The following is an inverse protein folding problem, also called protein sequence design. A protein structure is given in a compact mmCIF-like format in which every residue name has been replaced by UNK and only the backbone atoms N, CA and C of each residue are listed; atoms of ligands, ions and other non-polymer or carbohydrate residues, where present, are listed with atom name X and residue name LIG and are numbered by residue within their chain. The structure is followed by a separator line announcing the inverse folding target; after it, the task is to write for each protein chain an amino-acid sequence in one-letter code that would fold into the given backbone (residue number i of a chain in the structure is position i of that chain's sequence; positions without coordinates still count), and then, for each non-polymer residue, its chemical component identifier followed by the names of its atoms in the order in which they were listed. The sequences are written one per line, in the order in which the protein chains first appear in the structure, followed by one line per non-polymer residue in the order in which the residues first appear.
data_IF_871346994817
#
_entry.id   IF_871346994817
#
_cell.length_a   1.000
_cell.length_b   1.000
_cell.length_c   1.000
_cell.angle_alpha   90.00
_cell.angle_beta   90.00
_cell.angle_gamma   90.00
#
_symmetry.space_group_name_H-M   'P 1'
#
loop_
_entity.id
_entity.type
_entity.pdbx_description
1 polymer ?
#
# COMPACT_ATOMS: atom_id res chain seq x y z
N UNK A 1 -7.45 10.50 -16.13
CA UNK A 1 -6.14 9.52 -16.61
C UNK A 1 -6.87 8.16 -16.84
N UNK A 2 -6.81 7.50 -17.93
CA UNK A 2 -7.29 6.64 -18.35
C UNK A 2 -7.23 5.16 -17.05
N UNK A 3 -7.52 4.44 -16.24
CA UNK A 3 -6.75 3.95 -15.83
C UNK A 3 -7.66 2.32 -16.53
N UNK A 4 -6.62 0.95 -16.06
CA UNK A 4 -6.81 0.02 -16.24
C UNK A 4 -7.43 -1.13 -14.87
N UNK A 5 -9.13 -1.45 -15.03
CA UNK A 5 -9.69 -2.38 -14.26
C UNK A 5 -10.30 -3.20 -14.47
N UNK A 6 -9.74 -4.13 -13.79
CA UNK A 6 -10.03 -6.12 -14.44
C UNK A 6 -11.45 -5.44 -13.14
N UNK A 7 -12.80 -6.65 -13.73
CA UNK A 7 -13.62 -6.89 -13.48
C UNK A 7 -14.02 -8.55 -13.72
N UNK A 8 -13.94 -9.02 -12.11
CA UNK A 8 -14.20 -10.45 -11.75
C UNK A 8 -15.81 -10.61 -11.45
N UNK A 9 -16.58 -11.09 -12.51
CA UNK A 9 -18.30 -11.68 -11.61
C UNK A 9 -18.61 -12.55 -12.65
N UNK A 10 -19.07 -13.82 -12.03
CA UNK A 10 -19.79 -14.92 -12.86
C UNK A 10 -20.72 -14.25 -13.51
N UNK A 11 -21.84 -13.01 -13.47
CA UNK A 11 -23.03 -12.47 -13.64
C UNK A 11 -22.37 -11.76 -15.49
N UNK A 12 -22.50 -12.17 -16.23
CA UNK A 12 -22.31 -11.12 -17.09
C UNK A 12 -22.65 -9.74 -17.65
N UNK A 13 -23.67 -9.89 -17.06
CA UNK A 13 -24.73 -8.28 -17.44
C UNK A 13 -24.10 -7.48 -16.34
N UNK A 14 -23.74 -7.96 -14.99
CA UNK A 14 -22.85 -7.02 -14.02
C UNK A 14 -21.96 -6.65 -14.81
N UNK A 15 -20.75 -7.44 -14.86
CA UNK A 15 -19.99 -7.30 -15.92
C UNK A 15 -19.77 -6.51 -16.98
N UNK A 16 -21.02 -6.40 -17.95
CA UNK A 16 -21.61 -5.16 -19.21
C UNK A 16 -21.45 -3.94 -18.26
N UNK A 17 -22.41 -3.68 -17.37
CA UNK A 17 -22.95 -2.76 -16.54
C UNK A 17 -21.82 -1.69 -16.17
N UNK A 18 -21.02 -2.92 -15.65
CA UNK A 18 -19.64 -1.94 -14.42
C UNK A 18 -18.88 -1.39 -15.82
N UNK A 19 -18.45 -2.21 -16.79
CA UNK A 19 -17.50 -1.79 -17.74
C UNK A 19 -18.26 -0.96 -18.59
N UNK A 20 -19.58 -1.03 -18.88
CA UNK A 20 -19.90 0.43 -19.20
C UNK A 20 -19.70 1.66 -19.09
N UNK A 21 -20.33 1.86 -17.51
CA UNK A 21 -19.80 3.07 -16.38
C UNK A 21 -18.23 3.13 -16.21
N UNK A 22 -17.38 2.50 -16.15
CA UNK A 22 -16.35 2.74 -16.21
C UNK A 22 -15.62 3.34 -17.66
N UNK A 23 -16.24 2.95 -19.05
CA UNK A 23 -15.72 3.38 -20.05
C UNK A 23 -16.14 4.45 -20.84
N UNK A 24 -17.61 5.07 -19.96
CA UNK A 24 -17.98 6.08 -20.16
C UNK A 24 -17.33 7.49 -19.49
N UNK A 25 -16.49 6.97 -17.85
CA UNK A 25 -15.67 7.94 -17.34
C UNK A 25 -14.46 8.30 -18.11
N UNK A 26 -13.77 6.93 -19.32
CA UNK A 26 -12.77 7.07 -19.80
C UNK A 26 -11.72 6.42 -19.53
N UNK A 27 -12.08 5.13 -18.51
CA UNK A 27 -11.25 3.63 -18.28
C UNK A 27 -11.43 2.90 -19.26
N UNK A 28 -10.87 1.81 -18.94
CA UNK A 28 -10.15 0.95 -20.12
C UNK A 28 -11.14 -0.45 -18.82
N UNK A 29 -12.16 -1.02 -19.46
CA UNK A 29 -12.55 -1.81 -18.64
C UNK A 29 -12.49 -3.43 -19.28
N UNK A 30 -11.28 -4.54 -18.29
CA UNK A 30 -11.29 -5.80 -18.73
C UNK A 30 -11.97 -6.66 -17.90
N UNK A 31 -12.43 -7.91 -18.34
CA UNK A 31 -13.55 -8.50 -18.02
C UNK A 31 -13.02 -10.32 -17.55
N UNK A 32 -12.97 -11.03 -16.71
CA UNK A 32 -13.36 -12.41 -16.30
C UNK A 32 -14.16 -12.30 -15.35
N UNK A 33 -14.70 -13.99 -15.63
CA UNK A 33 -15.98 -14.29 -15.41
C UNK A 33 -15.51 -15.70 -14.20
N UNK A 34 -14.60 -16.05 -13.79
CA UNK A 34 -14.22 -17.10 -12.75
C UNK A 34 -12.84 -16.62 -12.34
N UNK A 35 -11.88 -17.38 -11.21
CA UNK A 35 -10.70 -17.52 -10.52
C UNK A 35 -9.88 -17.36 -11.42
N UNK A 36 -9.67 -18.19 -12.58
CA UNK A 36 -8.27 -18.63 -13.42
C UNK A 36 -8.16 -17.64 -14.25
N UNK A 37 -9.71 -17.23 -15.34
CA UNK A 37 -9.52 -15.94 -16.16
C UNK A 37 -8.90 -14.58 -15.16
N UNK A 38 -9.35 -14.44 -13.97
CA UNK A 38 -8.87 -13.15 -13.38
C UNK A 38 -7.26 -13.17 -12.47
N UNK A 39 -6.86 -14.38 -12.57
CA UNK A 39 -5.10 -14.73 -12.07
C UNK A 39 -5.01 -14.74 -13.47
N UNK A 40 -5.13 -15.24 -14.59
CA UNK A 40 -4.28 -15.10 -16.14
C UNK A 40 -4.42 -13.58 -16.28
N UNK A 41 -5.45 -12.79 -16.55
CA UNK A 41 -5.63 -11.50 -16.75
C UNK A 41 -4.63 -10.62 -15.74
N UNK A 42 -4.70 -11.01 -14.29
CA UNK A 42 -3.59 -10.03 -13.67
C UNK A 42 -2.11 -10.15 -13.81
N UNK A 43 -1.41 -11.77 -14.62
CA UNK A 43 -0.90 -11.83 -14.77
C UNK A 43 -0.15 -11.15 -15.99
N UNK A 44 -0.78 -11.37 -16.88
CA UNK A 44 -1.13 -10.63 -18.62
C UNK A 44 -0.21 -9.06 -18.27
N UNK A 45 -1.68 -8.40 -17.74
CA UNK A 45 -1.11 -7.31 -17.39
C UNK A 45 -1.52 -6.52 -16.28
N UNK A 46 -0.92 -5.98 -14.96
CA UNK A 46 -1.38 -5.90 -13.77
C UNK A 46 -2.00 -4.66 -13.92
N UNK A 47 -3.34 -4.76 -13.89
CA UNK A 47 -4.60 -3.71 -13.40
C UNK A 47 -3.86 -2.39 -12.49
N UNK A 48 -4.77 -1.34 -12.47
CA UNK A 48 -4.77 -0.42 -11.67
C UNK A 48 -5.76 -0.51 -10.07
N UNK A 49 -6.63 -1.42 -10.39
CA UNK A 49 -7.76 -1.74 -9.70
C UNK A 49 -8.12 -3.06 -9.89
N UNK A 50 -8.91 -4.11 -9.01
CA UNK A 50 -9.96 -5.08 -9.16
C UNK A 50 -10.85 -4.70 -8.79
N UNK A 51 -12.30 -5.30 -9.65
CA UNK A 51 -13.51 -4.72 -9.01
C UNK A 51 -13.71 -6.71 -8.54
N UNK A 52 -14.25 -7.14 -7.69
CA UNK A 52 -14.51 -8.17 -7.12
C UNK A 52 -15.05 -8.63 -6.43
N UNK A 53 -16.53 -9.98 -7.58
CA UNK A 53 -17.55 -10.58 -6.62
C UNK A 53 -17.24 -11.40 -5.43
N UNK A 54 -17.32 -11.42 -4.25
CA UNK A 54 -17.88 -12.22 -3.23
C UNK A 54 -18.12 -13.52 -3.52
N UNK A 55 -19.30 -13.76 -4.66
CA UNK A 55 -19.85 -15.15 -4.47
C UNK A 55 -19.03 -15.36 -6.20
N UNK A 56 -18.12 -16.11 -6.34
CA UNK A 56 -18.03 -16.54 -8.06
C UNK A 56 -18.59 -18.15 -7.79
N UNK A 57 -19.36 -18.17 -8.62
CA UNK A 57 -20.24 -19.25 -9.00
C UNK A 57 -19.00 -20.02 -9.87
N UNK A 58 -19.29 -21.21 -10.15
CA UNK A 58 -18.31 -21.86 -11.01
C UNK A 58 -17.05 -21.87 -10.92
N UNK A 59 -16.52 -21.11 -10.35
CA UNK A 59 -14.58 -20.62 -10.10
C UNK A 59 -14.21 -22.04 -8.69
N UNK A 60 -13.08 -22.01 -9.41
CA UNK A 60 -11.74 -22.94 -7.97
C UNK A 60 -11.72 -21.97 -6.83
N UNK A 61 -11.76 -21.33 -6.78
CA UNK A 61 -11.43 -20.08 -5.80
C UNK A 61 -12.72 -19.15 -5.73
N UNK A 62 -13.30 -19.24 -4.47
CA UNK A 62 -14.10 -18.05 -4.08
C UNK A 62 -13.43 -16.75 -4.06
N UNK A 63 -14.55 -15.21 -4.22
CA UNK A 63 -13.89 -14.35 -3.69
C UNK A 63 -13.39 -13.74 -3.06
N UNK A 64 -13.17 -14.39 -1.22
CA UNK A 64 -12.68 -13.92 -0.89
C UNK A 64 -10.91 -14.26 -0.86
N UNK A 65 -11.18 -15.79 -1.44
CA UNK A 65 -9.86 -16.46 -1.42
C UNK A 65 -9.44 -15.95 -2.59
N UNK A 66 -9.85 -15.24 -3.54
CA UNK A 66 -9.40 -14.75 -5.21
C UNK A 66 -8.59 -13.53 -4.31
N UNK A 67 -9.00 -12.91 -3.77
CA UNK A 67 -8.61 -11.28 -3.29
C UNK A 67 -7.61 -11.63 -2.26
N UNK A 68 -7.49 -13.12 -1.03
CA UNK A 68 -6.26 -12.95 -1.01
C UNK A 68 -4.93 -13.89 -1.65
N UNK A 69 -4.93 -14.10 -3.33
CA UNK A 69 -4.23 -14.59 -4.11
C UNK A 69 -3.66 -12.96 -4.37
N UNK A 70 -4.60 -12.37 -5.39
CA UNK A 70 -4.47 -10.89 -5.86
C UNK A 70 -3.62 -10.12 -4.97
N UNK A 71 -3.83 -10.20 -3.44
CA UNK A 71 -3.36 -9.11 -2.64
C UNK A 71 -1.94 -9.39 -2.35
N UNK A 72 -1.40 -10.66 -2.69
CA UNK A 72 -0.12 -11.37 -2.76
C UNK A 72 0.80 -10.79 -3.46
N UNK A 73 0.53 -10.12 -4.94
CA UNK A 73 0.96 -9.81 -5.42
C UNK A 73 2.21 -8.21 -5.07
N UNK A 74 3.48 -8.05 -5.48
CA UNK A 74 4.44 -6.71 -5.09
C UNK A 74 4.23 -5.55 -6.19
N UNK A 75 4.24 -4.29 -6.03
CA UNK A 75 3.22 -3.81 -4.68
C UNK A 75 1.95 -4.67 -4.84
N UNK A 76 0.92 -5.07 -3.99
CA UNK A 76 -0.07 -4.96 -4.20
C UNK A 76 -1.29 -4.58 -4.29
N UNK A 77 -2.42 -4.93 -5.27
CA UNK A 77 -3.13 -4.47 -6.17
C UNK A 77 -4.48 -3.71 -5.71
N UNK A 78 -4.86 -2.33 -5.44
CA UNK A 78 -6.21 -2.22 -4.56
C UNK A 78 -7.57 -2.97 -5.37
N UNK A 79 -8.02 -3.75 -4.38
CA UNK A 79 -9.10 -4.82 -4.74
C UNK A 79 -10.76 -3.63 -4.11
N UNK A 80 -11.74 -3.90 -4.58
CA UNK A 80 -12.62 -3.59 -4.78
C UNK A 80 -13.75 -4.62 -4.32
N UNK A 81 -14.74 -5.20 -3.25
CA UNK A 81 -15.76 -5.92 -3.50
C UNK A 81 -16.87 -5.51 -3.52
N UNK A 82 -17.83 -6.39 -4.08
CA UNK A 82 -19.01 -6.08 -4.81
C UNK A 82 -19.75 -7.22 -4.48
N UNK A 83 -21.03 -7.66 -3.79
CA UNK A 83 -21.70 -8.67 -3.74
C UNK A 83 -23.46 -7.75 -3.76
N UNK A 84 -24.03 -8.85 -4.07
CA UNK A 84 -25.89 -8.70 -3.83
C UNK A 84 -26.34 -9.43 -2.65
N UNK A 85 -25.79 -9.94 -2.15
CA UNK A 85 -26.19 -10.86 -1.12
C UNK A 85 -25.10 -10.34 0.48
N UNK A 86 -25.46 -9.10 0.72
CA UNK A 86 -23.92 -8.14 1.28
C UNK A 86 -24.53 -8.10 2.40
N UNK A 87 -24.56 -9.36 3.57
CA UNK A 87 -24.25 -9.84 5.08
C UNK A 87 -23.31 -8.52 5.87
N UNK A 88 -23.78 -8.05 6.71
CA UNK A 88 -22.35 -7.20 7.38
C UNK A 88 -20.77 -7.93 7.18
N UNK A 89 -20.97 -9.16 8.13
CA UNK A 89 -20.36 -10.20 7.65
C UNK A 89 -19.07 -10.29 6.63
N UNK A 90 -19.78 -10.53 5.50
CA UNK A 90 -19.21 -10.85 4.64
C UNK A 90 -18.23 -9.68 3.94
N UNK A 91 -18.85 -7.98 3.71
CA UNK A 91 -17.98 -6.84 3.93
C UNK A 91 -17.38 -6.98 4.84
N UNK A 92 -17.26 -7.15 6.51
CA UNK A 92 -16.12 -6.96 7.41
C UNK A 92 -15.28 -8.06 7.14
N UNK A 93 -15.63 -9.23 7.09
CA UNK A 93 -14.72 -10.21 6.24
C UNK A 93 -13.39 -9.90 4.64
N UNK A 94 -14.25 -9.20 4.41
CA UNK A 94 -13.20 -8.56 3.05
C UNK A 94 -12.47 -7.66 3.20
N UNK A 95 -13.15 -6.52 3.96
CA UNK A 95 -12.02 -5.53 4.46
C UNK A 95 -11.06 -6.27 5.33
N UNK A 96 -10.98 -6.81 6.52
CA UNK A 96 -9.51 -7.46 7.20
C UNK A 96 -9.13 -8.10 6.41
N UNK A 97 -9.82 -8.82 5.48
CA UNK A 97 -8.65 -10.12 4.13
C UNK A 97 -7.82 -9.19 3.25
N UNK A 98 -8.30 -7.91 3.23
CA UNK A 98 -7.16 -6.76 2.48
C UNK A 98 -8.23 -6.15 1.54
N UNK A 99 -9.38 -6.06 0.89
CA UNK A 99 -10.36 -5.48 0.38
C UNK A 99 -10.24 -3.76 0.57
N UNK A 100 -9.99 -2.67 -0.17
CA UNK A 100 -9.95 -1.57 0.42
C UNK A 100 -10.95 -1.14 0.88
N UNK A 101 -12.70 -1.71 -0.22
CA UNK A 101 -14.00 -1.54 0.00
C UNK A 101 -14.67 -2.44 -0.33
N UNK A 102 -16.05 -2.15 -0.33
CA UNK A 102 -16.54 -3.27 -0.20
C UNK A 102 -18.66 -2.32 -0.85
N UNK A 103 -18.88 -2.48 -2.34
CA UNK A 103 -20.24 -1.99 -2.46
C UNK A 103 -21.12 -3.15 -2.31
N UNK A 104 -22.55 -2.91 -2.46
CA UNK A 104 -23.48 -3.78 -2.69
C UNK A 104 -24.10 -3.59 -3.58
N UNK A 105 -24.55 -4.82 -4.23
CA UNK A 105 -25.59 -4.51 -5.43
C UNK A 105 -26.94 -4.88 -4.57
N UNK A 106 -27.94 -3.72 -5.43
CA UNK A 106 -27.82 -3.07 -6.69
C UNK A 106 -27.27 -1.53 -6.62
N UNK A 107 -26.48 -0.92 -7.29
CA UNK A 107 -25.29 -0.02 -6.67
C UNK A 107 -26.22 1.29 -7.73
N UNK A 108 -25.64 2.69 -7.39
CA UNK A 108 -25.25 3.52 -8.22
C UNK A 108 -24.24 3.64 -9.04
N UNK A 109 -24.47 4.32 -10.70
CA UNK A 109 -22.96 4.28 -11.14
C UNK A 109 -22.28 5.58 -10.56
N UNK A 110 -22.61 6.56 -10.00
CA UNK A 110 -21.61 7.78 -8.94
C UNK A 110 -21.00 6.73 -7.68
N UNK A 111 -21.64 5.34 -7.11
CA UNK A 111 -20.92 5.42 -5.70
C UNK A 111 -19.52 4.28 -6.26
N UNK A 112 -20.09 3.62 -7.45
CA UNK A 112 -18.93 2.69 -7.95
C UNK A 112 -17.76 3.65 -8.33
N UNK A 113 -18.04 4.96 -8.95
CA UNK A 113 -17.00 5.72 -10.04
C UNK A 113 -16.26 6.51 -8.42
N UNK A 114 -16.79 7.23 -7.41
CA UNK A 114 -16.53 7.49 -6.17
C UNK A 114 -15.67 6.73 -5.71
N UNK A 115 -15.66 5.49 -5.69
CA UNK A 115 -15.01 4.23 -4.93
C UNK A 115 -13.70 3.67 -5.94
N UNK A 116 -14.07 3.64 -7.04
CA UNK A 116 -12.23 3.08 -7.93
C UNK A 116 -12.00 4.59 -7.89
N UNK A 117 -12.57 5.51 -8.02
CA UNK A 117 -11.21 7.22 -8.00
C UNK A 117 -10.40 6.90 -6.60
N UNK A 118 -11.26 7.03 -5.22
CA UNK A 118 -10.86 7.21 -4.33
C UNK A 118 -9.71 5.61 -4.36
N UNK A 119 -9.90 4.73 -4.67
CA UNK A 119 -9.02 3.59 -4.19
C UNK A 119 -7.98 3.62 -5.05
N UNK A 120 -7.82 4.13 -6.60
CA UNK A 120 -7.02 4.42 -7.51
C UNK A 120 -6.54 5.59 -7.07
N UNK A 121 -6.21 6.65 -6.11
CA UNK A 121 -5.66 8.08 -5.22
C UNK A 121 -5.47 6.90 -4.69
N UNK A 122 -6.05 6.43 -3.56
CA UNK A 122 -4.88 5.98 -2.41
C UNK A 122 -3.69 5.29 -2.62
N UNK A 123 -3.82 4.13 -3.72
CA UNK A 123 -2.73 3.77 -4.13
C UNK A 123 -1.66 4.49 -4.94
N UNK A 124 -2.04 5.16 -5.65
CA UNK A 124 -0.93 6.37 -6.05
C UNK A 124 -0.48 7.38 -4.89
N UNK A 125 -1.19 7.62 -4.06
CA UNK A 125 -0.54 8.36 -2.93
C UNK A 125 0.28 7.41 -2.47
N UNK A 126 0.11 6.22 -1.57
CA UNK A 126 0.67 5.70 -0.99
C UNK A 126 2.05 5.11 -1.50
N UNK A 127 1.80 5.00 -3.37
CA UNK A 127 3.01 4.69 -3.95
C UNK A 127 4.07 5.71 -3.82
N UNK A 128 3.64 6.65 -3.85
CA UNK A 128 4.32 8.17 -4.03
C UNK A 128 4.98 8.53 -2.70
N UNK A 129 3.96 8.04 -1.44
CA UNK A 129 4.54 8.27 -0.21
C UNK A 129 6.00 7.52 0.18
N UNK A 130 5.68 6.19 -0.56
CA UNK A 130 7.19 5.01 -0.24
C UNK A 130 8.11 5.27 -1.12
N UNK A 131 8.05 6.20 -2.43
CA UNK A 131 9.24 6.43 -3.22
C UNK A 131 9.56 7.30 -2.09
N UNK A 132 9.46 8.81 -2.21
CA UNK A 132 9.40 9.62 -1.64
C UNK A 132 10.90 9.19 -0.23
N UNK A 133 9.52 8.86 0.90
CA UNK A 133 10.38 7.91 2.08
C UNK A 133 11.68 7.32 1.69
N UNK A 134 11.64 6.48 0.46
CA UNK A 134 13.20 6.18 0.03
C UNK A 134 13.71 6.86 -0.34
N UNK A 135 13.74 7.91 -0.93
CA UNK A 135 14.33 9.11 -1.39
C UNK A 135 15.07 10.37 -0.02
N UNK A 136 14.26 10.33 0.70
CA UNK A 136 14.55 10.91 2.11
C UNK A 136 15.79 9.94 2.71
N UNK A 137 15.79 9.39 2.64
CA UNK A 137 16.84 7.89 3.22
C UNK A 137 16.35 6.92 3.66
N UNK A 138 14.76 6.68 3.12
CA UNK A 138 14.37 4.78 3.54
C UNK A 138 14.88 4.78 5.18
N UNK A 139 14.31 3.28 5.25
CA UNK A 139 14.58 2.43 6.66
C UNK A 139 16.32 2.38 5.82
N UNK A 140 16.86 2.46 6.92
CA UNK A 140 18.15 2.51 6.92
C UNK A 140 18.77 1.40 7.82
N UNK A 141 19.51 0.95 7.38
CA UNK A 141 20.05 -0.62 7.72
C UNK A 141 21.37 -1.08 8.54
N UNK A 142 22.02 -0.90 9.30
CA UNK A 142 23.09 -0.59 10.02
C UNK A 142 24.26 -1.84 8.58
N UNK A 143 25.01 -1.23 8.41
CA UNK A 143 26.41 -2.49 7.53
C UNK A 143 27.60 -2.20 8.27
N UNK A 144 28.09 -3.54 8.29
CA UNK A 144 29.53 -3.65 8.86
C UNK A 144 29.67 -4.41 9.76
N UNK A 145 30.86 -5.57 9.74
CA UNK A 145 30.66 -6.63 10.36
C UNK A 145 32.21 -6.81 11.56
N UNK A 146 32.86 -5.27 11.62
CA UNK A 146 34.15 -5.00 12.23
C UNK A 146 33.82 -5.10 13.66
N UNK A 147 34.59 -5.22 14.67
CA UNK A 147 34.66 -5.16 16.12
C UNK A 147 34.07 -3.97 16.43
N UNK A 148 34.41 -2.54 15.96
CA UNK A 148 34.05 -1.46 16.16
C UNK A 148 32.59 -1.57 15.40
N UNK A 149 32.40 -1.58 14.13
CA UNK A 149 30.54 -1.79 14.30
C UNK A 149 30.12 -2.29 15.13
N UNK A 150 30.19 -3.50 15.41
CA UNK A 150 29.51 -4.39 16.25
C UNK A 150 29.50 -3.53 17.76
N UNK A 151 29.72 -2.97 18.09
CA UNK A 151 30.15 -2.26 19.41
C UNK A 151 29.48 -1.29 19.04
N UNK A 152 29.21 -0.15 18.02
CA UNK A 152 28.07 0.86 17.50
C UNK A 152 26.89 0.10 17.46
N UNK A 153 27.09 -1.19 16.85
CA UNK A 153 25.15 -1.59 16.77
C UNK A 153 25.00 -2.08 18.43
N UNK A 154 25.48 -2.34 19.34
CA UNK A 154 24.82 -2.69 20.91
C UNK A 154 24.69 -1.96 20.85
N UNK A 155 25.88 -0.42 20.97
CA UNK A 155 25.25 0.70 21.81
C UNK A 155 23.85 1.59 21.46
N UNK A 156 23.75 1.72 20.15
CA UNK A 156 22.91 1.90 19.47
C UNK A 156 21.03 0.99 20.15
N UNK A 157 20.97 -0.23 20.07
CA UNK A 157 20.43 -1.04 20.47
C UNK A 157 20.19 -0.70 22.24
N UNK A 158 20.66 -0.65 22.61
CA UNK A 158 20.82 -0.27 24.27
C UNK A 158 20.59 1.33 24.32
N UNK A 159 20.87 2.02 23.47
CA UNK A 159 20.03 3.74 23.69
C UNK A 159 18.63 4.15 23.34
N UNK A 160 18.54 3.35 22.03
CA UNK A 160 17.02 3.68 21.35
C UNK A 160 16.19 3.34 22.81
N UNK A 161 15.42 2.22 23.10
CA UNK A 161 14.33 2.26 24.08
C UNK A 161 14.63 3.25 25.10
N UNK A 162 15.16 3.91 25.43
CA UNK A 162 15.42 4.61 26.66
C UNK A 162 14.73 6.38 26.55
N UNK A 163 14.80 6.88 25.67
CA UNK A 163 14.21 8.28 25.60
C UNK A 163 15.08 9.18 25.57
N UNK A 164 16.64 9.31 26.14
CA UNK A 164 17.05 9.70 26.29
C UNK A 164 17.81 10.64 25.32
N UNK A 165 18.09 12.00 25.38
CA UNK A 165 18.55 12.82 24.69
C UNK A 165 20.33 12.14 24.61
N UNK A 166 20.49 12.35 22.87
CA UNK A 166 21.91 11.18 22.46
C UNK A 166 22.71 12.35 21.69
N UNK A 167 24.22 12.30 21.91
CA UNK A 167 25.04 13.15 21.15
C UNK A 167 25.91 11.95 20.78
N UNK A 168 25.78 12.22 18.96
CA UNK A 168 26.25 11.20 18.04
C UNK A 168 28.14 12.19 18.05
N UNK A 169 28.70 11.66 17.79
CA UNK A 169 30.37 12.16 17.74
C UNK A 169 30.98 11.54 16.54
N UNK A 170 31.77 12.11 15.87
CA UNK A 170 32.68 11.29 14.66
C UNK A 170 32.95 12.33 13.60
N UNK A 171 34.02 11.83 12.32
CA UNK A 171 34.54 12.50 11.72
C UNK A 171 33.18 12.85 10.76
N UNK A 172 33.54 13.85 9.59
CA UNK A 172 32.78 13.77 8.19
C UNK A 172 32.65 12.31 7.49
N UNK A 173 31.57 12.53 6.84
CA UNK A 173 31.54 10.88 6.64
C UNK A 173 30.95 9.62 7.18
N UNK A 174 31.47 9.87 8.65
CA UNK A 174 31.16 8.39 9.47
C UNK A 174 29.73 7.89 9.61
N UNK A 175 28.47 8.62 9.18
CA UNK A 175 27.57 7.92 9.30
C UNK A 175 26.48 7.93 10.43
N UNK A 176 26.91 9.68 11.33
CA UNK A 176 26.11 9.98 12.31
C UNK A 176 24.89 9.82 11.81
N UNK A 177 24.15 10.61 10.61
CA UNK A 177 22.55 10.56 10.56
C UNK A 177 21.93 9.02 10.89
N UNK A 178 22.64 8.38 9.60
CA UNK A 178 22.60 6.67 9.95
C UNK A 178 22.14 6.35 11.33
N UNK A 179 23.02 6.38 11.99
CA UNK A 179 23.01 6.17 13.20
C UNK A 179 22.16 6.77 14.10
N UNK A 180 21.71 8.29 13.62
CA UNK A 180 20.34 8.68 14.39
C UNK A 180 19.02 7.53 13.92
N UNK A 181 19.13 7.42 12.58
CA UNK A 181 17.73 6.98 12.27
C UNK A 181 17.33 5.65 12.53
N UNK A 182 18.86 5.00 13.08
CA UNK A 182 18.47 3.46 13.80
C UNK A 182 18.22 3.83 14.87
N UNK A 183 18.97 4.96 15.82
CA UNK A 183 17.96 4.85 17.13
C UNK A 183 16.95 5.18 17.45
N UNK A 184 16.10 6.52 16.11
CA UNK A 184 14.86 6.20 16.20
C UNK A 184 13.97 5.14 15.93
N UNK A 185 14.31 4.32 14.79
CA UNK A 185 13.66 3.08 14.45
C UNK A 185 13.37 2.08 15.50
N UNK A 186 14.75 1.95 16.52
CA UNK A 186 14.67 1.26 17.60
C UNK A 186 14.17 2.00 19.32
N UNK A 187 13.30 2.88 18.83
CA UNK A 187 12.44 3.41 19.76
C UNK A 187 11.24 3.27 20.40
N UNK A 188 11.19 3.92 21.15
CA UNK A 188 9.65 3.86 21.48
C UNK A 188 8.40 5.11 20.45
N UNK A 189 9.18 5.62 19.74
CA UNK A 189 8.99 6.63 18.62
C UNK A 189 8.77 6.32 17.19
N UNK A 190 9.35 5.24 16.67
CA UNK A 190 9.65 4.77 15.67
C UNK A 190 8.51 4.60 14.50
N UNK A 191 7.26 5.22 14.97
CA UNK A 191 5.97 5.31 14.00
C UNK A 191 6.17 6.65 13.65
N UNK A 192 6.60 7.67 14.73
CA UNK A 192 6.64 9.54 14.82
C UNK A 192 7.45 9.63 13.56
N UNK A 193 7.71 11.11 13.28
CA UNK A 193 8.44 11.90 12.82
C UNK A 193 9.59 11.81 12.86
N UNK A 194 10.73 11.01 11.98
CA UNK A 194 12.68 12.05 12.14
C UNK A 194 12.54 13.00 11.10
N UNK A 195 12.96 14.08 11.62
CA UNK A 195 13.61 15.43 11.57
C UNK A 195 14.77 15.73 11.48
N UNK A 196 15.63 15.91 10.45
CA UNK A 196 16.77 16.38 10.10
C UNK A 196 16.77 18.11 10.01
N UNK A 197 17.32 18.59 11.00
CA UNK A 197 18.02 20.34 10.61
C UNK A 197 19.43 19.83 10.56
N UNK A 198 19.91 20.54 9.52
CA UNK A 198 21.39 20.24 9.11
C UNK A 198 21.79 21.92 9.78
N UNK A 199 22.36 21.71 10.30
CA UNK A 199 22.49 23.64 10.84
C UNK A 199 24.03 23.99 10.20
N UNK A 200 24.84 23.27 9.04
CA UNK A 200 25.25 23.94 8.32
C UNK A 200 24.95 24.52 7.24
N UNK A 201 23.71 24.39 6.49
CA UNK A 201 23.42 25.01 5.41
C UNK A 201 21.59 25.91 5.76
N UNK A 202 21.73 26.13 7.14
CA UNK A 202 20.70 27.07 7.97
C UNK A 202 21.30 28.72 7.78
N UNK A 203 20.83 29.83 7.27
CA UNK A 203 21.23 30.84 7.35
C UNK A 203 21.21 31.53 8.93
N UNK A 204 22.63 32.20 9.40
CA UNK A 204 22.81 32.33 10.71
C UNK A 204 21.70 33.25 10.92
N UNK A 205 20.96 33.92 10.59
CA UNK A 205 19.40 34.65 11.11
C UNK A 205 18.78 34.44 11.06
N UNK A 206 18.44 32.92 11.09
CA UNK A 206 17.47 31.35 11.57
C UNK A 206 17.96 30.70 12.73
N UNK A 207 18.78 31.13 13.56
CA UNK A 207 18.91 30.12 14.61
C UNK A 207 18.18 30.47 15.66
N UNK A 208 17.82 31.89 15.90
CA UNK A 208 17.24 32.65 17.24
C UNK A 208 15.91 31.65 18.04
#
# INVERSE_FOLDING_TARGET
MAHDILIVDDERDICTLIAGILEDEGNTARRAHNSTEAIDAVRQRRPALVILDVWLQGSELDGLQLLEVIRREDPPIPVVMISGHGTIDTAVSAIKTGAYDFIEKPFKADRLLLVVDRAIEADRLKRENASLRRRAGGDVTFVGTSPVAASVRIQIERVAPTGSRVLISGASGAGKETMARLIHQGSKRADGPFVVVNCSTLPTERLD
#
